data_IF_989199789454
#
_entry.id   IF_989199789454
#
_cell.length_a   1.000
_cell.length_b   1.000
_cell.length_c   1.000
_cell.angle_alpha   90.00
_cell.angle_beta   90.00
_cell.angle_gamma   90.00
#
_symmetry.space_group_name_H-M   'P 1'
#
loop_
_entity.id
_entity.type
_entity.pdbx_description
1 polymer ?
#
# COMPACT_ATOMS: atom_id res chain seq x y z
N UNK A 1 -14.69 56.39 -9.50
CA UNK A 1 -15.06 55.57 -11.25
C UNK A 1 -14.50 54.16 -10.88
N UNK A 2 -15.41 53.42 -10.76
CA UNK A 2 -15.41 51.95 -10.86
C UNK A 2 -15.43 51.25 -12.47
N UNK A 3 -13.28 50.96 -12.66
CA UNK A 3 -12.31 50.33 -13.30
C UNK A 3 -12.66 48.46 -12.58
N UNK A 4 -13.17 47.93 -13.73
CA UNK A 4 -13.80 46.43 -12.74
C UNK A 4 -12.81 45.09 -13.82
N UNK A 5 -12.74 44.19 -13.61
CA UNK A 5 -12.30 42.71 -13.36
C UNK A 5 -10.99 42.45 -12.90
N UNK A 6 -10.71 41.09 -12.65
CA UNK A 6 -11.15 39.80 -12.66
C UNK A 6 -10.86 39.03 -11.40
N UNK A 7 -11.86 37.85 -10.80
CA UNK A 7 -11.22 37.70 -9.32
C UNK A 7 -10.16 36.22 -9.35
N UNK A 8 -9.00 36.45 -9.10
CA UNK A 8 -8.67 35.46 -9.08
C UNK A 8 -8.17 35.51 -7.23
N UNK A 9 -9.11 34.68 -6.58
CA UNK A 9 -9.01 33.80 -5.30
C UNK A 9 -8.53 32.55 -5.45
N UNK A 10 -6.78 32.15 -6.03
CA UNK A 10 -6.23 31.52 -5.83
C UNK A 10 -6.61 30.69 -3.55
N UNK A 11 -7.15 29.88 -3.61
CA UNK A 11 -6.70 28.57 -2.75
C UNK A 11 -6.14 27.59 -3.01
N UNK A 12 -5.18 27.03 -3.09
CA UNK A 12 -4.32 27.60 -2.27
C UNK A 12 -4.18 26.20 -1.21
N UNK A 13 -4.47 25.24 -1.47
CA UNK A 13 -3.93 24.42 -0.92
C UNK A 13 -2.58 23.32 -1.55
N UNK A 14 -1.16 23.99 -1.55
CA UNK A 14 -0.32 23.64 -1.64
C UNK A 14 -0.72 22.18 -0.83
N UNK A 15 -0.50 21.11 -1.08
CA UNK A 15 0.14 19.64 -0.24
C UNK A 15 2.00 20.29 -0.17
N UNK A 16 2.19 20.51 0.87
CA UNK A 16 2.95 20.50 0.96
C UNK A 16 4.13 19.27 1.23
N UNK A 17 4.89 19.43 -0.05
CA UNK A 17 5.30 17.84 0.07
C UNK A 17 6.90 17.72 1.35
N UNK A 18 6.00 17.18 2.38
CA UNK A 18 7.02 16.76 3.39
C UNK A 18 7.59 15.71 3.01
N UNK A 19 9.20 16.41 2.96
CA UNK A 19 10.44 15.71 2.42
C UNK A 19 10.64 15.18 3.93
N UNK A 20 9.92 13.50 3.82
CA UNK A 20 10.54 13.03 5.13
C UNK A 20 11.59 11.80 4.45
N UNK A 21 12.45 11.33 4.36
CA UNK A 21 13.27 10.15 3.38
C UNK A 21 12.51 8.99 4.08
N UNK A 22 11.91 8.76 3.45
CA UNK A 22 11.26 6.89 3.15
C UNK A 22 10.57 6.33 1.66
N UNK A 23 11.34 6.25 0.83
CA UNK A 23 10.86 5.90 -0.25
C UNK A 23 10.68 4.21 0.17
N UNK A 24 8.91 4.33 -0.34
CA UNK A 24 8.35 3.00 -0.76
C UNK A 24 7.83 3.39 -1.89
N UNK A 25 8.90 2.42 -3.17
CA UNK A 25 8.41 2.94 -4.08
C UNK A 25 7.56 1.79 -4.36
N UNK A 26 6.07 1.87 -4.57
CA UNK A 26 5.03 0.99 -5.16
C UNK A 26 4.81 1.19 -6.05
N UNK A 27 4.32 2.48 -6.09
CA UNK A 27 3.81 3.64 -7.55
C UNK A 27 3.39 4.63 -7.46
N UNK A 28 3.18 5.72 -8.70
CA UNK A 28 3.51 7.10 -8.47
C UNK A 28 1.70 6.59 -8.53
N UNK A 29 0.77 7.32 -7.22
CA UNK A 29 -1.17 7.28 -7.05
C UNK A 29 -1.04 8.51 -6.96
N UNK A 30 -2.27 8.51 -7.74
CA UNK A 30 -3.23 10.42 -7.47
C UNK A 30 -4.68 10.15 -7.27
N UNK A 31 -4.73 10.84 -6.49
CA UNK A 31 -6.82 10.89 -6.00
C UNK A 31 -7.36 11.65 -7.42
N UNK A 32 -8.29 10.76 -7.98
CA UNK A 32 -9.07 11.71 -9.03
C UNK A 32 -9.91 12.82 -8.33
N UNK A 33 -10.07 14.47 -8.92
CA UNK A 33 -11.34 15.06 -8.45
C UNK A 33 -12.70 14.30 -8.32
N UNK A 34 -13.60 14.64 -6.88
CA UNK A 34 -15.05 14.61 -6.80
C UNK A 34 -16.12 15.38 -7.67
N UNK A 35 -17.06 14.31 -7.82
CA UNK A 35 -18.15 15.52 -8.62
C UNK A 35 -19.16 16.21 -7.70
N UNK A 36 -19.55 17.19 -8.23
CA UNK A 36 -20.82 17.90 -7.49
C UNK A 36 -21.37 17.10 -6.14
N UNK A 37 -21.56 17.59 -5.24
CA UNK A 37 -22.41 16.92 -4.42
C UNK A 37 -22.08 14.78 -3.72
N UNK A 38 -20.82 15.00 -4.25
CA UNK A 38 -20.14 13.56 -4.35
C UNK A 38 -19.46 13.75 -2.62
N UNK A 39 -19.40 12.82 -1.80
CA UNK A 39 -18.63 12.71 -0.53
C UNK A 39 -17.53 11.56 -0.99
N UNK A 40 -16.19 11.31 -0.22
CA UNK A 40 -15.66 10.01 -0.43
C UNK A 40 -15.20 10.22 0.73
N UNK A 41 -14.64 9.03 1.72
CA UNK A 41 -14.11 8.33 2.53
C UNK A 41 -13.85 7.19 2.52
N UNK A 42 -12.06 7.29 2.80
CA UNK A 42 -11.39 6.37 2.55
C UNK A 42 -10.60 6.13 4.01
N UNK A 43 -10.10 4.87 3.98
CA UNK A 43 -8.86 4.29 5.44
C UNK A 43 -7.89 3.80 4.80
N UNK A 44 -6.80 4.12 4.91
CA UNK A 44 -5.89 3.38 4.64
C UNK A 44 -4.83 2.96 5.62
N UNK A 45 -4.23 1.36 5.65
CA UNK A 45 -3.43 1.27 6.63
C UNK A 45 -2.22 1.01 6.46
N UNK A 46 -1.04 1.30 6.13
CA UNK A 46 0.33 0.29 5.83
C UNK A 46 1.22 -0.01 6.94
N UNK A 47 2.09 -0.92 6.85
CA UNK A 47 3.06 -1.93 7.58
C UNK A 47 3.78 -2.33 6.86
N UNK A 48 4.75 -2.65 7.40
CA UNK A 48 5.95 -3.13 6.59
C UNK A 48 5.96 -4.83 6.51
N UNK A 49 6.00 -5.35 5.01
CA UNK A 49 5.93 -6.39 4.83
C UNK A 49 6.53 -7.42 5.50
N UNK A 50 8.08 -6.57 5.90
CA UNK A 50 8.88 -7.64 6.49
C UNK A 50 8.38 -7.99 8.64
N UNK A 51 7.87 -6.97 8.54
CA UNK A 51 7.12 -7.48 9.94
C UNK A 51 6.18 -8.55 9.64
N UNK A 52 5.38 -8.73 9.18
CA UNK A 52 5.16 -10.46 9.10
C UNK A 52 5.84 -11.00 8.74
N UNK A 53 6.37 -11.46 8.37
CA UNK A 53 7.84 -12.38 8.30
C UNK A 53 8.44 -12.51 9.58
N UNK A 54 8.61 -11.53 10.24
CA UNK A 54 9.48 -11.57 11.49
C UNK A 54 8.66 -12.12 12.71
N UNK A 55 7.43 -12.48 12.34
CA UNK A 55 5.97 -13.03 13.24
C UNK A 55 5.89 -14.34 13.02
N UNK A 56 5.84 -14.62 11.54
CA UNK A 56 6.46 -15.60 10.88
C UNK A 56 7.10 -17.09 10.98
N UNK A 57 8.56 -16.41 11.41
CA UNK A 57 9.97 -16.92 11.92
C UNK A 57 10.08 -16.90 13.23
N UNK A 58 9.04 -16.43 14.16
CA UNK A 58 8.99 -16.71 16.02
C UNK A 58 9.73 -15.61 16.35
N UNK A 59 10.09 -14.07 15.94
CA UNK A 59 10.58 -13.20 15.96
C UNK A 59 12.19 -13.36 16.48
N UNK A 60 12.49 -14.04 14.92
CA UNK A 60 13.83 -14.22 14.72
C UNK A 60 14.37 -13.71 12.80
N UNK A 61 15.89 -13.13 12.93
CA UNK A 61 16.00 -12.89 11.66
C UNK A 61 16.27 -14.04 10.70
N UNK A 62 15.73 -13.44 9.51
CA UNK A 62 15.87 -14.75 8.26
C UNK A 62 16.71 -15.37 8.18
N UNK A 63 17.68 -14.94 8.62
CA UNK A 63 19.37 -15.89 8.55
C UNK A 63 18.89 -16.68 9.49
N UNK A 64 19.05 -16.24 10.97
CA UNK A 64 18.44 -16.94 12.22
C UNK A 64 17.86 -18.44 11.94
N UNK A 65 16.54 -18.10 11.10
CA UNK A 65 15.22 -18.29 11.07
C UNK A 65 15.60 -19.46 10.55
N UNK A 66 16.26 -19.35 8.95
CA UNK A 66 16.75 -20.31 8.03
C UNK A 66 17.92 -21.52 8.23
N UNK A 67 18.87 -21.02 9.37
CA UNK A 67 20.16 -21.69 9.99
C UNK A 67 19.22 -22.78 11.03
N UNK A 68 18.11 -22.19 11.68
CA UNK A 68 17.80 -22.88 12.35
C UNK A 68 16.91 -24.91 11.92
N UNK A 69 16.43 -24.48 10.70
CA UNK A 69 15.88 -25.22 9.95
C UNK A 69 17.05 -26.50 9.11
N UNK A 70 16.32 -28.12 9.17
CA UNK A 70 16.54 -29.18 8.38
C UNK A 70 16.75 -28.86 6.96
N UNK A 71 17.19 -29.19 5.69
CA UNK A 71 17.45 -29.01 4.75
C UNK A 71 16.27 -29.30 4.18
N UNK A 72 15.38 -30.34 4.43
CA UNK A 72 13.99 -30.49 3.86
C UNK A 72 12.48 -29.58 4.37
N UNK A 73 13.29 -28.92 5.65
CA UNK A 73 12.20 -27.49 6.10
C UNK A 73 12.70 -26.51 5.55
N UNK A 74 13.93 -26.23 5.08
CA UNK A 74 13.97 -25.32 4.10
C UNK A 74 13.53 -25.07 2.97
N UNK A 75 13.61 -26.57 2.09
CA UNK A 75 13.19 -26.93 0.48
C UNK A 75 11.40 -26.61 0.81
N UNK A 76 10.88 -26.43 2.01
CA UNK A 76 9.87 -26.46 1.83
C UNK A 76 9.04 -24.99 2.05
N UNK A 77 9.63 -24.08 2.96
CA UNK A 77 9.44 -22.90 3.22
C UNK A 77 9.96 -22.06 2.01
N UNK A 78 10.81 -22.31 1.10
CA UNK A 78 11.34 -21.73 -0.35
C UNK A 78 10.08 -21.75 -1.26
N UNK A 79 9.47 -22.84 -1.29
CA UNK A 79 8.45 -23.30 -2.20
C UNK A 79 7.24 -22.76 -1.72
N UNK A 80 6.99 -22.70 -0.30
CA UNK A 80 5.75 -21.60 0.04
C UNK A 80 6.00 -20.25 -0.41
N UNK A 81 7.47 -19.45 0.10
CA UNK A 81 7.82 -18.04 -0.48
C UNK A 81 7.65 -17.86 -2.08
N UNK A 82 7.76 -18.89 -2.47
CA UNK A 82 7.69 -18.82 -4.32
C UNK A 82 5.91 -19.31 -4.16
N UNK A 83 5.21 -19.38 -3.73
CA UNK A 83 3.66 -19.94 -3.58
C UNK A 83 2.82 -18.39 -2.99
N UNK A 84 3.58 -17.39 -2.04
CA UNK A 84 3.37 -16.63 -1.25
C UNK A 84 2.71 -15.04 -2.18
N UNK A 85 3.26 -15.18 -3.57
CA UNK A 85 2.94 -13.82 -4.30
C UNK A 85 1.39 -14.25 -4.67
N UNK A 86 0.99 -15.38 -4.88
CA UNK A 86 -0.44 -15.86 -5.59
C UNK A 86 -1.70 -15.50 -4.56
N UNK A 87 -1.03 -16.05 -3.33
CA UNK A 87 -2.19 -15.34 -2.05
C UNK A 87 -2.44 -14.40 -2.17
N UNK A 88 -1.45 -13.37 -1.99
CA UNK A 88 -1.62 -11.76 -1.85
C UNK A 88 -2.51 -11.50 -3.37
N UNK A 89 -1.98 -11.80 -4.72
CA UNK A 89 -2.97 -11.51 -5.51
C UNK A 89 -4.76 -11.57 -5.32
N UNK A 90 -4.55 -13.27 -4.61
CA UNK A 90 -6.16 -13.52 -4.43
C UNK A 90 -6.75 -12.38 -3.56
N UNK A 91 -6.19 -11.57 -2.41
CA UNK A 91 -6.82 -10.49 -1.99
C UNK A 91 -7.39 -9.46 -2.38
N UNK A 92 -7.56 -9.31 -3.80
CA UNK A 92 -8.02 -8.43 -4.27
C UNK A 92 -9.48 -8.67 -4.71
N UNK A 93 -10.35 -7.69 -5.21
CA UNK A 93 -11.57 -8.19 -5.07
C UNK A 93 -11.49 -8.61 -6.84
N UNK A 94 -12.34 -9.80 -6.99
CA UNK A 94 -12.81 -10.18 -8.37
C UNK A 94 -14.28 -9.15 -8.99
N UNK A 95 -14.20 -9.19 -10.36
CA UNK A 95 -15.45 -8.16 -10.75
C UNK A 95 -16.47 -8.73 -10.76
N UNK A 96 -16.60 -10.09 -10.27
CA UNK A 96 -17.99 -10.86 -10.05
C UNK A 96 -18.34 -9.98 -8.46
N UNK A 97 -17.11 -10.47 -7.27
CA UNK A 97 -17.40 -9.83 -6.11
C UNK A 97 -18.25 -8.45 -6.34
N UNK A 98 -17.46 -7.67 -6.87
CA UNK A 98 -17.52 -5.96 -6.92
C UNK A 98 -19.31 -5.90 -7.90
N UNK A 99 -19.22 -6.76 -8.46
CA UNK A 99 -20.93 -6.95 -9.29
C UNK A 99 -21.69 -6.85 -8.57
N UNK A 100 -21.52 -7.83 -6.97
CA UNK A 100 -22.62 -8.87 -6.16
C UNK A 100 -22.34 -7.66 -5.07
N UNK A 101 -22.26 -6.17 -4.94
CA UNK A 101 -21.83 -5.42 -3.91
C UNK A 101 -23.19 -4.75 -4.41
#
# INVERSE_FOLDING_TARGET
MTTGRVGTSSCGIASSFWNSHRAVPSFFHSNIPIGPNEHRYSFTQYTAGGLFRWIEHGFQSEEAYFESLSPEERARERAEAKARWSVGVGLFSTLDELRAM
#
